data_IF_937530905882
#
_entry.id   IF_937530905882
#
_cell.length_a   1.000
_cell.length_b   1.000
_cell.length_c   1.000
_cell.angle_alpha   90.00
_cell.angle_beta   90.00
_cell.angle_gamma   90.00
#
_symmetry.space_group_name_H-M   'P 1'
#
loop_
_entity.id
_entity.type
_entity.pdbx_description
1 polymer ?
#
# COMPACT_ATOMS: atom_id res chain seq x y z
N UNK A 1 8.79 7.42 -6.58
CA UNK A 1 8.75 5.99 -6.59
C UNK A 1 8.45 5.50 -7.74
N UNK A 2 8.19 4.78 -8.57
CA UNK A 2 7.99 4.41 -10.15
C UNK A 2 6.71 3.73 -9.72
N UNK A 3 5.51 4.02 -10.62
CA UNK A 3 4.43 3.49 -10.69
C UNK A 3 4.53 1.64 -10.77
N UNK A 4 5.42 1.34 -11.58
CA UNK A 4 5.58 -0.32 -11.73
C UNK A 4 5.90 -0.68 -10.13
N UNK A 5 6.70 0.01 -9.43
CA UNK A 5 7.33 -0.32 -7.91
C UNK A 5 6.24 -0.61 -7.16
N UNK A 6 5.30 0.56 -7.27
CA UNK A 6 4.02 0.56 -6.28
C UNK A 6 3.36 -0.54 -7.07
N UNK A 7 3.03 -0.95 -7.84
CA UNK A 7 2.24 -1.63 -8.43
C UNK A 7 2.36 -3.47 -8.51
N UNK A 8 3.86 -3.64 -8.14
CA UNK A 8 4.21 -4.57 -7.53
C UNK A 8 4.78 -5.02 -5.87
N UNK A 9 4.76 -3.99 -5.49
CA UNK A 9 4.64 -3.95 -3.94
C UNK A 9 3.18 -4.39 -3.85
N UNK A 10 2.12 -3.90 -4.05
CA UNK A 10 0.83 -3.85 -3.93
C UNK A 10 0.29 -5.21 -4.43
N UNK A 11 0.52 -5.69 -5.95
CA UNK A 11 0.30 -6.85 -6.07
C UNK A 11 1.08 -8.35 -5.54
N UNK A 12 2.34 -7.94 -4.81
CA UNK A 12 2.41 -8.95 -4.27
C UNK A 12 2.23 -9.08 -2.62
N UNK A 13 1.49 -8.02 -2.32
CA UNK A 13 0.54 -8.25 -0.85
C UNK A 13 -0.45 -8.61 -0.84
N UNK A 14 -1.28 -7.91 -2.32
CA UNK A 14 -2.43 -8.89 -2.42
C UNK A 14 -2.69 -10.24 -3.10
N UNK A 15 -1.36 -11.25 -3.60
CA UNK A 15 -1.26 -11.88 -3.60
C UNK A 15 -1.03 -13.05 -2.22
N UNK A 16 -0.05 -12.35 -1.31
CA UNK A 16 0.45 -12.54 -0.17
C UNK A 16 -1.10 -13.16 0.71
N UNK A 17 -2.07 -12.30 0.87
CA UNK A 17 -2.93 -11.93 1.88
C UNK A 17 -4.31 -12.66 0.85
N UNK A 18 -4.39 -12.81 -0.27
CA UNK A 18 -5.73 -13.55 -0.78
C UNK A 18 -5.56 -15.01 -2.04
N UNK A 19 -4.24 -14.87 -2.09
CA UNK A 19 -3.31 -15.83 -3.34
C UNK A 19 -3.93 -15.42 -4.72
N UNK A 20 -4.22 -14.05 -4.80
CA UNK A 20 -4.52 -13.80 -6.44
C UNK A 20 -3.98 -12.01 -6.22
N UNK A 21 -3.60 -12.26 -8.02
CA UNK A 21 -3.09 -11.06 -8.31
C UNK A 21 -4.27 -10.32 -8.98
N UNK A 22 -3.91 -8.56 -9.05
CA UNK A 22 -4.62 -7.75 -9.63
C UNK A 22 -5.05 -7.92 -10.55
N UNK A 23 -6.42 -7.75 -11.06
CA UNK A 23 -6.74 -7.83 -12.40
C UNK A 23 -6.69 -6.38 -13.25
N UNK A 24 -6.55 -6.46 -14.56
CA UNK A 24 -6.55 -5.16 -15.32
C UNK A 24 -6.86 -4.36 -15.16
N UNK A 25 -8.03 -4.22 -14.70
CA UNK A 25 -9.39 -2.74 -14.52
C UNK A 25 -8.73 -2.62 -13.08
N UNK A 26 -8.14 -3.32 -12.03
CA UNK A 26 -7.71 -2.46 -11.04
C UNK A 26 -6.68 -2.19 -11.13
N UNK A 27 -5.40 -2.90 -11.46
CA UNK A 27 -4.34 -2.32 -12.45
C UNK A 27 -4.67 -0.78 -13.13
N UNK A 28 -5.60 -0.75 -13.86
CA UNK A 28 -6.20 1.11 -14.38
C UNK A 28 -6.67 1.43 -13.52
N UNK A 29 -7.66 1.30 -12.51
CA UNK A 29 -7.92 2.06 -11.73
C UNK A 29 -6.53 2.74 -10.87
N UNK A 30 -5.40 2.08 -10.36
CA UNK A 30 -4.60 2.57 -10.17
C UNK A 30 -4.17 2.91 -10.74
N UNK A 31 -3.38 3.04 -11.99
CA UNK A 31 -2.37 4.20 -12.74
C UNK A 31 -3.23 5.08 -12.81
N UNK A 32 -4.97 4.96 -13.23
CA UNK A 32 -5.30 6.26 -13.58
C UNK A 32 -5.57 7.35 -12.33
N UNK A 33 -5.40 6.72 -10.94
CA UNK A 33 -5.42 6.97 -9.69
C UNK A 33 -4.01 7.79 -9.02
N UNK A 34 -3.05 7.36 -9.97
CA UNK A 34 -1.30 7.40 -9.96
C UNK A 34 -1.16 8.49 -10.75
N UNK A 35 -2.29 9.23 -11.74
CA UNK A 35 -1.86 9.63 -13.33
C UNK A 35 -3.02 10.97 -12.65
N UNK A 36 -3.53 10.47 -11.62
CA UNK A 36 -4.53 11.76 -11.48
C UNK A 36 -6.20 11.87 -12.21
N UNK A 37 -6.30 10.99 -13.21
CA UNK A 37 -7.05 10.60 -13.89
C UNK A 37 -8.55 10.05 -13.12
N UNK A 38 -9.76 10.70 -13.62
CA UNK A 38 -10.97 10.13 -12.86
C UNK A 38 -11.55 8.74 -13.73
N UNK A 39 -12.23 8.38 -12.98
CA UNK A 39 -12.79 6.91 -13.40
C UNK A 39 -13.59 6.91 -14.84
N UNK A 40 -14.26 8.15 -15.16
CA UNK A 40 -14.44 8.13 -16.31
C UNK A 40 -13.62 8.47 -17.37
N UNK A 41 -12.37 9.21 -17.38
CA UNK A 41 -11.42 8.51 -18.17
C UNK A 41 -10.58 7.54 -18.22
N UNK A 42 -10.57 6.71 -16.99
CA UNK A 42 -10.01 5.22 -17.32
C UNK A 42 -10.91 4.23 -17.58
N UNK A 43 -12.24 4.62 -17.42
CA UNK A 43 -13.45 3.83 -18.07
C UNK A 43 -13.12 4.16 -19.85
N UNK A 44 -13.64 4.92 -20.23
CA UNK A 44 -13.18 5.26 -21.85
C UNK A 44 -12.32 4.88 -22.57
N UNK A 45 -10.89 5.50 -21.37
CA UNK A 45 -9.44 4.33 -22.33
C UNK A 45 -9.56 2.70 -22.14
N UNK A 46 -10.22 2.16 -21.11
CA UNK A 46 -9.93 0.81 -21.13
C UNK A 46 -11.25 0.01 -21.28
N UNK A 47 -12.55 1.10 -22.01
CA UNK A 47 -13.85 0.50 -22.87
C UNK A 47 -14.80 -0.06 -22.00
N UNK A 48 -14.69 0.66 -20.82
CA UNK A 48 -15.67 -0.02 -19.28
C UNK A 48 -17.02 1.24 -19.38
N UNK A 49 -17.86 1.01 -18.29
CA UNK A 49 -18.72 2.02 -18.15
C UNK A 49 -18.07 3.04 -16.57
N UNK A 50 -18.37 4.58 -16.84
CA UNK A 50 -17.79 5.08 -15.20
C UNK A 50 -18.66 4.51 -14.27
N UNK A 51 -19.77 4.51 -14.54
CA UNK A 51 -20.84 4.04 -13.38
C UNK A 51 -20.13 2.50 -12.51
N UNK A 52 -19.64 1.72 -13.66
CA UNK A 52 -19.52 0.49 -13.14
C UNK A 52 -17.43 0.89 -12.32
N UNK A 53 -16.85 1.59 -12.41
CA UNK A 53 -15.54 2.06 -11.82
C UNK A 53 -15.57 2.54 -10.65
N UNK A 54 -16.66 3.83 -10.56
CA UNK A 54 -17.20 4.07 -9.17
C UNK A 54 -17.78 3.51 -8.30
N UNK A 55 -18.95 2.89 -8.43
CA UNK A 55 -19.85 1.40 -7.88
C UNK A 55 -19.30 0.51 -7.33
N UNK A 56 -18.85 -0.25 -8.55
CA UNK A 56 -17.80 -1.58 -8.25
C UNK A 56 -16.70 -1.63 -7.80
N UNK A 57 -15.66 -1.27 -9.08
CA UNK A 57 -14.96 -2.01 -8.84
C UNK A 57 -13.74 -1.11 -8.01
N UNK A 58 -13.70 0.45 -8.01
CA UNK A 58 -13.28 0.85 -7.21
C UNK A 58 -13.52 0.71 -5.78
N UNK A 59 -14.28 0.93 -5.50
CA UNK A 59 -14.72 0.85 -4.06
C UNK A 59 -14.15 -0.06 -3.29
N UNK A 60 -14.68 -1.67 -4.01
CA UNK A 60 -13.90 -3.38 -3.85
C UNK A 60 -12.66 -2.83 -3.90
N UNK A 61 -11.57 -2.67 -4.68
CA UNK A 61 -10.31 -2.34 -5.22
C UNK A 61 -9.90 -1.48 -3.62
N UNK A 62 -10.42 -0.49 -3.40
CA UNK A 62 -9.59 0.15 -2.20
C UNK A 62 -10.44 -0.47 -0.67
N UNK A 63 -11.38 -0.84 -0.67
CA UNK A 63 -11.44 -2.09 0.18
C UNK A 63 -10.40 -3.53 0.16
N UNK A 64 -10.03 -3.70 -0.46
CA UNK A 64 -9.69 -5.19 -0.61
C UNK A 64 -7.83 -4.22 -0.41
N UNK A 65 -7.35 -3.62 -0.45
CA UNK A 65 -6.09 -2.68 -0.46
C UNK A 65 -6.16 -2.19 1.10
N UNK A 66 -7.64 -1.94 1.61
CA UNK A 66 -7.14 -1.55 2.84
C UNK A 66 -7.39 -2.58 3.89
N UNK A 67 -7.79 -3.53 3.32
CA UNK A 67 -7.86 -4.80 4.35
C UNK A 67 -6.33 -5.82 4.48
N UNK A 68 -5.79 -5.64 2.90
CA UNK A 68 -4.02 -6.36 2.38
C UNK A 68 -3.27 -5.83 3.11
N UNK A 69 -3.21 -3.89 3.30
CA UNK A 69 -2.63 -2.85 4.05
C UNK A 69 -2.52 -2.55 5.08
N UNK A 70 -3.64 -3.41 5.89
CA UNK A 70 -4.24 -2.99 7.37
C UNK A 70 -4.04 -1.69 7.56
N UNK A 71 -4.28 -0.49 6.95
CA UNK A 71 -4.66 0.49 6.99
C UNK A 71 -5.67 1.13 6.08
N UNK A 72 -6.52 2.43 6.20
CA UNK A 72 -7.03 2.53 5.32
C UNK A 72 -6.80 3.18 4.10
N UNK A 73 -6.72 2.54 2.68
CA UNK A 73 -6.18 2.96 1.20
C UNK A 73 -6.93 3.57 0.76
N UNK A 74 -7.07 4.68 0.21
CA UNK A 74 -8.06 5.43 -0.64
C UNK A 74 -7.30 6.09 -2.53
N UNK A 75 -8.08 6.42 -3.44
CA UNK A 75 -7.19 7.05 -4.02
C UNK A 75 -6.18 8.41 -3.94
N UNK A 76 -6.41 8.81 -2.95
CA UNK A 76 -5.72 10.00 -2.57
C UNK A 76 -4.42 9.55 -1.88
N UNK A 77 -4.73 8.83 -0.95
CA UNK A 77 -3.53 8.18 0.34
C UNK A 77 -2.57 6.61 -0.21
N UNK A 78 -3.05 6.72 -1.49
CA UNK A 78 -2.77 4.84 -1.53
C UNK A 78 -1.10 5.10 -1.60
N UNK A 79 -1.10 5.82 -2.29
CA UNK A 79 0.20 6.40 -2.45
C UNK A 79 1.65 6.37 -1.27
N UNK A 80 0.85 7.15 -0.30
CA UNK A 80 1.62 6.96 0.91
C UNK A 80 1.67 5.91 1.84
N UNK A 81 0.49 4.82 1.78
CA UNK A 81 0.24 3.95 2.31
C UNK A 81 1.62 3.04 1.79
N UNK A 82 1.53 2.90 0.35
CA UNK A 82 2.69 2.06 -0.47
C UNK A 82 4.01 2.76 -0.27
N UNK A 83 4.61 3.76 0.06
CA UNK A 83 5.36 4.42 0.62
C UNK A 83 5.86 4.27 1.91
N UNK A 84 4.83 4.12 2.60
CA UNK A 84 5.14 4.05 4.48
C UNK A 84 5.46 2.12 4.16
N UNK A 85 5.36 1.71 3.25
CA UNK A 85 5.11 0.10 3.59
C UNK A 85 6.35 -0.28 2.63
N UNK A 86 6.72 0.37 1.80
CA UNK A 86 8.43 -0.22 1.36
C UNK A 86 9.29 0.34 2.51
N UNK A 87 9.09 1.52 2.89
CA UNK A 87 10.02 2.14 4.05
C UNK A 87 9.87 1.54 5.10
N UNK A 88 9.00 0.74 5.65
CA UNK A 88 8.88 -0.38 6.83
C UNK A 88 9.55 -1.27 7.03
N UNK A 89 9.64 -1.83 5.70
CA UNK A 89 10.88 -2.89 5.36
C UNK A 89 12.39 -2.65 6.10
N UNK A 90 12.75 -0.90 5.78
CA UNK A 90 14.10 -0.52 6.18
C UNK A 90 13.87 -0.13 7.85
N UNK A 91 12.72 0.13 8.31
CA UNK A 91 12.83 0.20 10.17
C UNK A 91 12.37 -0.94 11.12
N UNK A 92 11.95 -2.35 10.48
CA UNK A 92 11.29 -3.35 11.17
C UNK A 92 12.53 -4.25 11.93
N UNK A 93 13.50 -3.83 11.88
CA UNK A 93 15.01 -4.34 12.43
C UNK A 93 15.60 -3.15 13.47
N UNK A 94 14.80 -2.61 14.35
CA UNK A 94 15.40 -1.88 15.12
C UNK A 94 14.37 -1.52 15.90
N UNK A 95 14.17 -2.62 16.83
CA UNK A 95 14.17 -3.02 18.80
C UNK A 95 12.95 -2.44 18.93
N UNK A 96 11.74 -2.94 19.56
CA UNK A 96 11.12 -2.97 20.46
C UNK A 96 10.71 -4.29 21.33
N UNK A 97 11.85 -4.23 22.39
CA UNK A 97 11.43 -5.65 23.16
C UNK A 97 12.85 -6.19 23.86
N UNK A 98 14.14 -5.21 24.32
CA UNK A 98 14.74 -5.10 25.81
C UNK A 98 14.73 -4.38 26.28
N UNK A 99 14.33 -4.20 27.17
CA UNK A 99 14.11 -3.61 28.34
C UNK A 99 15.49 -3.71 29.32
N UNK A 100 16.52 -3.71 28.88
CA UNK A 100 17.95 -3.62 30.32
C UNK A 100 18.58 -2.20 29.88
N UNK A 101 18.66 -1.46 31.03
CA UNK A 101 19.69 0.02 31.16
C UNK A 101 21.12 -1.21 31.46
N UNK A 102 21.81 -0.87 30.69
CA UNK A 102 23.35 -0.72 31.29
C UNK A 102 23.12 -0.33 32.93
N UNK A 103 23.68 -1.06 33.81
CA UNK A 103 24.05 -0.36 34.57
C UNK A 103 25.38 -1.51 35.12
N UNK A 104 26.33 -0.97 35.92
CA UNK A 104 27.58 0.19 35.75
C UNK A 104 28.84 -0.66 35.55
N UNK A 105 29.77 0.66 35.33
CA UNK A 105 31.29 0.27 36.00
C UNK A 105 30.89 1.31 37.59
N UNK A 106 31.44 0.02 38.73
CA UNK A 106 31.44 0.26 39.63
C UNK A 106 32.76 1.06 40.20
N UNK A 107 32.71 2.07 40.06
CA UNK A 107 34.09 2.83 40.33
C UNK A 107 34.13 3.01 41.81
N UNK A 108 34.90 2.32 42.37
CA UNK A 108 35.85 2.24 44.00
C UNK A 108 36.30 3.31 43.77
N UNK A 109 35.91 4.01 45.14
CA UNK A 109 36.50 5.22 45.69
C UNK A 109 38.14 4.94 45.90
N UNK A 110 38.56 6.67 45.82
CA UNK A 110 39.65 7.00 47.01
C UNK A 110 39.56 7.96 46.73
#
# INVERSE_FOLDING_TARGET
>A
MDFEIVLQVTDAAVFAKIRRHLKDIEIAILRGSWQGQNYDDIAKIYGYTPKYLKQYVGPRLWHLLSEVLGEKVSKTNFQAALERRATVREWGSTRVGESNPPLPPEVRGD
#
